data_IF_762737699631
#
_entry.id   IF_762737699631
#
_cell.length_a   1.000
_cell.length_b   1.000
_cell.length_c   1.000
_cell.angle_alpha   90.00
_cell.angle_beta   90.00
_cell.angle_gamma   90.00
#
_symmetry.space_group_name_H-M   'P 1'
#
loop_
_entity.id
_entity.type
_entity.pdbx_description
1 polymer ?
#
# COMPACT_ATOMS: atom_id res chain seq x y z
N UNK A 1 -2.65 -29.04 -17.85
CA UNK A 1 -1.90 -28.33 -17.40
C UNK A 1 -2.63 -27.42 -16.32
N UNK A 2 -2.43 -27.00 -15.25
CA UNK A 2 -2.70 -26.10 -14.35
C UNK A 2 -2.93 -24.68 -14.67
N UNK A 3 -4.24 -24.20 -15.03
CA UNK A 3 -4.90 -22.61 -15.28
C UNK A 3 -3.30 -21.59 -14.49
N UNK A 4 -2.98 -21.03 -14.50
CA UNK A 4 -2.16 -19.80 -13.69
C UNK A 4 -3.00 -19.01 -12.75
N UNK A 5 -2.96 -19.06 -11.73
CA UNK A 5 -3.62 -18.57 -10.84
C UNK A 5 -4.09 -16.90 -10.84
N UNK A 6 -5.43 -16.55 -11.12
CA UNK A 6 -5.62 -15.08 -10.95
C UNK A 6 -5.35 -14.58 -9.24
N UNK A 7 -4.69 -13.22 -9.54
CA UNK A 7 -4.35 -12.83 -8.35
C UNK A 7 -4.99 -11.56 -8.01
N UNK A 8 -5.91 -11.57 -7.09
CA UNK A 8 -6.53 -10.13 -6.85
C UNK A 8 -5.85 -9.44 -6.04
N UNK A 9 -5.07 -8.35 -6.09
CA UNK A 9 -4.20 -7.76 -5.42
C UNK A 9 -5.16 -6.42 -4.65
N UNK A 10 -5.53 -6.24 -4.18
CA UNK A 10 -6.13 -5.21 -3.01
C UNK A 10 -5.53 -3.79 -2.66
N UNK A 11 -5.22 -3.16 -3.02
CA UNK A 11 -4.01 -1.96 -2.87
C UNK A 11 -3.65 -2.12 -1.37
N UNK A 12 -2.07 -1.46 -0.92
CA UNK A 12 -1.88 -1.69 0.40
C UNK A 12 -1.45 -2.84 1.45
N UNK A 13 -2.29 -3.98 0.87
CA UNK A 13 -2.21 -5.56 1.30
C UNK A 13 -1.00 -5.93 1.10
N UNK A 14 0.25 -5.71 0.88
CA UNK A 14 1.15 -6.14 0.37
C UNK A 14 1.61 -7.44 -0.54
N UNK A 15 0.16 -7.30 -1.80
CA UNK A 15 -0.34 -7.79 -3.10
C UNK A 15 1.14 -8.12 -3.88
N UNK A 16 2.22 -6.52 -4.04
CA UNK A 16 3.39 -6.62 -4.82
C UNK A 16 4.43 -7.77 -4.20
N UNK A 17 4.60 -7.71 -3.03
CA UNK A 17 5.36 -9.24 -2.53
C UNK A 17 5.14 -10.14 -2.79
N UNK A 18 3.59 -10.45 -2.87
CA UNK A 18 2.96 -11.75 -3.54
C UNK A 18 3.43 -11.76 -4.72
N UNK A 19 2.66 -11.09 -5.59
CA UNK A 19 3.07 -10.99 -7.15
C UNK A 19 4.17 -11.22 -7.48
N UNK A 20 5.25 -10.91 -6.96
CA UNK A 20 6.96 -10.77 -6.98
C UNK A 20 7.44 -12.34 -7.54
N UNK A 21 6.77 -12.27 -5.60
CA UNK A 21 7.45 -13.86 -5.32
C UNK A 21 6.75 -14.82 -6.26
N UNK A 22 5.62 -15.00 -6.49
CA UNK A 22 4.69 -16.07 -7.62
C UNK A 22 4.90 -15.82 -9.02
N UNK A 23 5.38 -14.46 -9.53
CA UNK A 23 5.68 -14.34 -11.10
C UNK A 23 7.37 -14.22 -11.10
N UNK A 24 8.34 -13.99 -10.19
CA UNK A 24 9.43 -14.08 -10.54
C UNK A 24 9.79 -12.49 -11.01
N UNK A 25 8.99 -11.84 -11.90
CA UNK A 25 8.69 -10.21 -12.10
C UNK A 25 9.06 -9.23 -11.26
N UNK A 26 10.56 -8.63 -12.01
CA UNK A 26 11.12 -6.96 -10.61
C UNK A 26 9.84 -6.35 -10.25
N UNK A 27 8.16 -6.41 -10.94
CA UNK A 27 7.71 -5.46 -10.76
C UNK A 27 5.87 -6.06 -11.40
N UNK A 28 5.05 -5.32 -10.80
CA UNK A 28 4.06 -5.90 -10.79
C UNK A 28 3.49 -5.33 -12.54
N UNK A 29 3.29 -6.08 -13.25
CA UNK A 29 2.05 -5.92 -14.42
C UNK A 29 1.08 -4.76 -14.41
N UNK A 30 0.95 -4.05 -15.41
CA UNK A 30 -0.60 -3.57 -15.52
C UNK A 30 -1.49 -4.47 -15.36
N UNK A 31 -2.56 -3.93 -14.76
CA UNK A 31 -4.07 -4.69 -14.51
C UNK A 31 -4.34 -5.04 -15.47
N UNK A 32 -4.59 -6.67 -15.45
CA UNK A 32 -5.18 -7.60 -16.79
C UNK A 32 -6.08 -8.53 -16.26
N UNK A 33 -6.18 -9.50 -17.16
CA UNK A 33 -6.36 -10.92 -16.89
C UNK A 33 -6.46 -12.10 -15.67
N UNK A 34 -5.09 -11.86 -15.23
CA UNK A 34 -4.13 -12.21 -14.56
C UNK A 34 -3.88 -11.77 -13.21
N UNK A 35 -3.50 -10.38 -13.24
CA UNK A 35 -3.04 -9.23 -12.24
C UNK A 35 -4.64 -8.59 -11.96
N UNK A 36 -5.64 -8.63 -10.98
CA UNK A 36 -6.62 -7.77 -10.61
C UNK A 36 -6.31 -6.91 -9.88
N UNK A 37 -6.79 -5.70 -10.45
CA UNK A 37 -6.21 -4.67 -9.68
C UNK A 37 -6.96 -3.23 -9.77
N UNK A 38 -6.67 -1.93 -9.42
CA UNK A 38 -7.05 -0.91 -9.30
C UNK A 38 -5.98 -0.11 -11.06
N UNK A 39 -7.15 0.30 -12.14
CA UNK A 39 -7.16 0.81 -13.12
C UNK A 39 -7.71 2.43 -13.24
N UNK A 40 -6.79 3.29 -14.31
CA UNK A 40 -6.70 4.48 -14.36
C UNK A 40 -8.07 4.77 -15.84
N UNK A 41 -8.64 5.23 -15.40
CA UNK A 41 -9.96 5.31 -17.23
C UNK A 41 -9.83 6.99 -17.58
N UNK A 42 -10.27 7.46 -18.68
CA UNK A 42 -10.61 8.77 -18.59
C UNK A 42 -9.15 9.80 -18.22
N UNK A 43 -8.56 10.21 -19.25
CA UNK A 43 -7.93 10.75 -18.54
C UNK A 43 -6.88 11.17 -17.37
N UNK A 44 -7.30 10.25 -16.10
CA UNK A 44 -6.91 10.30 -14.86
C UNK A 44 -8.34 11.03 -14.19
N UNK A 45 -9.88 10.85 -14.57
CA UNK A 45 -10.62 11.00 -13.94
C UNK A 45 -11.40 10.33 -13.18
N UNK A 46 -11.26 8.62 -13.70
CA UNK A 46 -11.87 7.82 -12.54
C UNK A 46 -10.73 6.64 -12.29
N UNK A 47 -11.07 5.84 -10.98
CA UNK A 47 -9.85 5.11 -10.88
C UNK A 47 -11.08 3.66 -10.27
N UNK A 48 -10.91 2.73 -10.65
CA UNK A 48 -11.54 1.52 -10.20
C UNK A 48 -11.03 -0.16 -10.63
N UNK A 49 -11.35 -0.77 -9.59
CA UNK A 49 -10.92 -2.13 -9.94
C UNK A 49 -11.35 -3.02 -11.22
N UNK A 50 -10.73 -3.72 -11.90
CA UNK A 50 -10.90 -4.69 -13.14
C UNK A 50 -11.15 -6.37 -12.44
N UNK A 51 -11.94 -5.75 -11.17
CA UNK A 51 -12.51 -7.31 -10.60
C UNK A 51 -13.92 -7.86 -10.29
N UNK A 52 -14.66 -6.70 -10.65
CA UNK A 52 -15.80 -6.49 -10.03
C UNK A 52 -16.75 -7.62 -10.80
N UNK A 53 -16.35 -8.25 -12.20
CA UNK A 53 -16.57 -9.35 -12.65
C UNK A 53 -16.53 -10.12 -12.40
N UNK A 54 -15.72 -10.92 -11.40
CA UNK A 54 -15.94 -12.20 -10.62
C UNK A 54 -17.14 -11.86 -9.08
N UNK A 55 -17.37 -11.17 -9.13
CA UNK A 55 -18.40 -10.70 -7.76
C UNK A 55 -19.84 -10.90 -8.29
N UNK A 56 -20.15 -10.12 -9.40
CA UNK A 56 -20.93 -10.47 -10.60
C UNK A 56 -21.32 -11.97 -10.87
N UNK A 57 -23.27 -12.07 -9.98
CA UNK A 57 -23.99 -13.13 -10.01
C UNK A 57 -23.65 -14.22 -11.79
N UNK A 58 -23.80 -12.88 -12.87
CA UNK A 58 -23.96 -13.32 -14.01
C UNK A 58 -22.28 -14.01 -14.78
N UNK A 59 -21.04 -13.63 -13.97
CA UNK A 59 -19.59 -13.95 -14.70
C UNK A 59 -19.66 -15.09 -13.46
N UNK A 60 -19.53 -15.05 -12.65
CA UNK A 60 -18.99 -16.06 -11.61
C UNK A 60 -18.78 -17.19 -12.26
N UNK A 61 -19.41 -17.67 -13.10
CA UNK A 61 -19.52 -19.04 -13.65
C UNK A 61 -18.38 -19.15 -14.50
N UNK A 62 -17.64 -18.09 -14.96
CA UNK A 62 -16.41 -18.40 -15.19
C UNK A 62 -15.22 -18.41 -15.17
N UNK A 63 -15.44 -18.79 -13.86
CA UNK A 63 -14.03 -18.58 -12.72
C UNK A 63 -13.92 -19.91 -12.31
N UNK A 64 -15.09 -20.75 -12.18
CA UNK A 64 -15.60 -22.18 -11.23
C UNK A 64 -13.75 -22.75 -11.81
N UNK A 65 -13.35 -22.95 -12.71
CA UNK A 65 -11.99 -23.91 -13.29
C UNK A 65 -11.07 -22.77 -12.76
N UNK A 66 -10.87 -21.95 -12.10
CA UNK A 66 -9.56 -20.95 -11.92
C UNK A 66 -9.56 -20.47 -10.34
N UNK A 67 -8.16 -20.76 -9.95
CA UNK A 67 -7.88 -20.68 -8.89
C UNK A 67 -7.84 -18.55 -8.97
N UNK A 68 -8.01 -18.15 -7.77
CA UNK A 68 -8.27 -16.69 -7.71
C UNK A 68 -7.63 -16.91 -6.00
N UNK A 69 -6.00 -15.57 -6.02
CA UNK A 69 -5.86 -15.48 -5.01
C UNK A 69 -5.90 -14.27 -4.34
N UNK A 70 -6.47 -13.89 -2.94
CA UNK A 70 -7.06 -12.97 -2.53
C UNK A 70 -6.31 -12.54 -1.44
N UNK A 71 -5.63 -11.86 -0.93
CA UNK A 71 -4.88 -11.00 -0.32
C UNK A 71 -5.22 -9.91 -0.02
N UNK A 72 -5.62 -9.84 2.18
CA UNK A 72 -6.27 -8.59 2.52
C UNK A 72 -5.63 -8.46 3.62
N UNK A 73 -5.23 -7.19 4.59
CA UNK A 73 -5.18 -6.74 5.40
C UNK A 73 -5.82 -6.18 6.37
N UNK A 74 -6.02 -5.94 7.22
CA UNK A 74 -6.57 -5.06 8.65
C UNK A 74 -7.03 -4.14 8.31
N UNK A 75 -8.48 -3.43 7.79
CA UNK A 75 -8.92 -2.39 7.21
C UNK A 75 -8.74 -1.02 7.63
N UNK A 76 -8.45 -1.04 8.86
CA UNK A 76 -7.81 0.46 9.39
C UNK A 76 -6.47 0.56 9.56
N UNK A 77 -5.97 -0.48 9.17
CA UNK A 77 -4.16 -0.46 8.77
C UNK A 77 -3.83 0.03 7.45
N UNK A 78 -4.78 -0.95 6.32
CA UNK A 78 -5.05 -0.61 5.02
C UNK A 78 -5.27 0.67 4.76
N UNK A 79 -6.39 1.29 5.37
CA UNK A 79 -6.53 2.82 5.52
C UNK A 79 -5.84 3.58 5.66
N UNK A 80 -5.13 3.16 6.93
CA UNK A 80 -4.17 4.34 7.63
C UNK A 80 -2.46 4.55 6.66
N UNK A 81 -2.41 2.93 6.16
CA UNK A 81 -1.20 2.83 4.88
C UNK A 81 -1.60 3.58 3.80
N UNK A 82 -2.79 3.60 2.96
CA UNK A 82 -3.16 4.13 1.75
C UNK A 82 -3.26 5.91 1.76
N UNK A 83 -3.80 6.55 3.16
CA UNK A 83 -4.02 7.54 3.57
C UNK A 83 -2.41 8.43 2.72
N UNK A 84 -1.20 7.84 4.16
CA UNK A 84 -0.30 7.96 3.97
C UNK A 84 0.24 8.08 2.42
N UNK A 85 -0.16 7.40 1.62
CA UNK A 85 0.57 6.68 -0.01
C UNK A 85 0.20 7.74 -0.38
N UNK A 86 -1.16 8.44 -0.73
CA UNK A 86 -2.00 9.15 -1.57
C UNK A 86 -1.38 10.41 -0.77
N UNK A 87 -1.86 11.17 0.28
CA UNK A 87 -1.45 12.53 1.01
C UNK A 87 0.15 12.69 -0.04
N UNK A 88 1.27 11.93 -0.21
CA UNK A 88 2.53 12.25 -0.54
C UNK A 88 2.74 12.48 -2.13
N UNK A 89 1.51 12.13 -3.30
CA UNK A 89 1.45 12.60 -4.06
C UNK A 89 0.55 13.14 -5.31
N UNK A 90 0.95 14.23 -5.58
CA UNK A 90 0.17 15.16 -6.20
C UNK A 90 -1.22 14.81 -7.26
N UNK A 91 -0.60 13.93 -7.69
CA UNK A 91 -1.76 13.36 -8.97
C UNK A 91 -3.19 12.55 -8.15
N UNK A 92 -2.85 11.79 -6.92
CA UNK A 92 -3.79 11.44 -5.91
C UNK A 92 -4.64 12.32 -5.23
N UNK A 93 -4.05 13.58 -4.85
CA UNK A 93 -5.02 14.95 -4.15
C UNK A 93 -5.38 15.70 -5.36
N UNK A 94 -4.71 15.45 -6.47
CA UNK A 94 -5.83 16.16 -7.42
C UNK A 94 -6.92 15.38 -8.10
N UNK A 95 -6.89 13.99 -8.30
CA UNK A 95 -7.76 12.79 -7.86
C UNK A 95 -8.70 13.05 -7.22
N UNK A 96 -8.41 13.29 -6.27
CA UNK A 96 -9.75 13.81 -4.95
C UNK A 96 -10.05 14.54 -4.93
N UNK A 97 -9.89 15.89 -5.54
CA UNK A 97 -10.04 16.91 -5.40
C UNK A 97 -11.28 17.42 -6.61
N UNK A 98 -11.30 16.60 -7.76
CA UNK A 98 -11.71 16.49 -8.95
C UNK A 98 -13.29 15.37 -8.54
N UNK A 99 -12.71 14.34 -7.70
CA UNK A 99 -13.66 13.06 -7.43
C UNK A 99 -14.79 13.39 -6.28
N UNK A 100 -14.47 14.31 -5.19
CA UNK A 100 -15.04 14.74 -4.11
C UNK A 100 -15.09 16.29 -3.95
N UNK A 101 -14.68 16.85 -4.57
CA UNK A 101 -14.51 18.64 -4.63
C UNK A 101 -14.30 19.07 -3.41
N UNK A 102 -13.28 18.70 -2.58
CA UNK A 102 -12.47 19.35 -1.47
C UNK A 102 -11.40 18.80 -1.40
N UNK A 103 -10.72 19.47 -0.95
CA UNK A 103 -8.89 19.20 -0.39
C UNK A 103 -8.80 18.05 -0.14
N UNK A 104 -7.59 17.21 -0.04
CA UNK A 104 -7.49 16.00 0.58
C UNK A 104 -7.16 16.09 2.22
N UNK A 105 -7.95 15.17 2.73
CA UNK A 105 -7.78 15.62 4.14
C UNK A 105 -6.67 15.46 5.14
N UNK A 106 -6.67 16.37 6.11
CA UNK A 106 -5.31 16.55 6.72
C UNK A 106 -4.85 15.33 7.79
N UNK A 107 -6.10 15.62 8.32
CA UNK A 107 -5.84 14.08 9.20
C UNK A 107 -6.72 12.83 8.96
N UNK A 108 -5.68 11.53 9.39
CA UNK A 108 -6.62 10.04 9.31
C UNK A 108 -8.19 9.69 9.47
N UNK A 109 -8.31 10.58 10.71
CA UNK A 109 -9.77 10.92 11.51
C UNK A 109 -10.60 11.55 10.06
N UNK A 110 -10.52 12.72 9.55
CA UNK A 110 -11.22 13.21 8.43
C UNK A 110 -11.05 12.65 7.31
N UNK A 111 -10.09 11.91 7.15
CA UNK A 111 -9.77 10.82 5.54
C UNK A 111 -10.60 9.87 6.27
N UNK A 112 -11.02 9.32 7.34
CA UNK A 112 -11.90 8.08 7.68
C UNK A 112 -12.92 8.75 8.08
N UNK A 113 -13.73 9.85 8.21
CA UNK A 113 -14.91 9.83 8.08
C UNK A 113 -15.74 10.96 7.22
N UNK A 114 -14.92 10.36 6.13
CA UNK A 114 -15.43 10.92 4.37
C UNK A 114 -16.40 9.54 3.81
N UNK A 115 -17.31 9.72 3.18
CA UNK A 115 -18.17 8.43 2.85
C UNK A 115 -17.79 8.04 2.06
N UNK A 116 -17.31 8.59 0.90
CA UNK A 116 -16.04 8.46 -0.01
C UNK A 116 -15.01 7.61 0.06
N UNK A 117 -14.40 7.15 1.42
CA UNK A 117 -13.41 5.98 1.71
C UNK A 117 -14.00 5.09 2.74
N UNK A 118 -15.34 5.02 2.82
CA UNK A 118 -16.15 3.55 3.45
C UNK A 118 -16.17 2.37 2.56
N UNK A 119 -16.15 1.39 4.04
CA UNK A 119 -15.43 0.38 2.66
C UNK A 119 -15.27 -0.09 1.59
N UNK A 120 -13.72 0.04 1.31
CA UNK A 120 -12.86 0.73 0.30
C UNK A 120 -12.78 -0.81 0.13
N UNK A 121 -12.40 -1.91 0.58
CA UNK A 121 -12.08 -3.36 0.36
C UNK A 121 -13.02 -3.79 -0.53
N UNK A 122 -14.19 -3.53 -0.31
CA UNK A 122 -16.14 -4.38 -0.73
C UNK A 122 -15.92 -3.35 -1.91
N UNK A 123 -15.80 -1.93 -2.02
CA UNK A 123 -15.65 -1.67 -3.24
C UNK A 123 -14.58 -2.12 -4.57
N UNK A 124 -13.42 -2.23 -3.76
CA UNK A 124 -13.00 -2.62 -4.43
C UNK A 124 -13.05 -3.59 -5.53
N UNK A 125 -13.50 -5.21 -4.13
CA UNK A 125 -13.82 -5.98 -4.78
C UNK A 125 -15.36 -6.34 -5.99
N UNK A 126 -16.44 -5.11 -5.77
CA UNK A 126 -17.13 -4.97 -6.82
C UNK A 126 -17.23 -4.07 -7.44
N UNK A 127 -15.66 -3.30 -8.34
CA UNK A 127 -15.54 -2.98 -9.45
C UNK A 127 -15.92 -1.15 -8.82
N UNK A 128 -16.19 -0.73 -8.07
CA UNK A 128 -16.79 0.55 -7.51
C UNK A 128 -15.84 1.38 -7.67
N UNK A 129 -15.99 3.09 -8.49
CA UNK A 129 -15.29 3.98 -8.49
C UNK A 129 -14.45 4.40 -7.16
N UNK A 130 -13.20 4.41 -6.84
CA UNK A 130 -12.88 4.68 -5.84
C UNK A 130 -13.07 6.48 -5.57
N UNK A 131 -13.11 6.93 -4.52
CA UNK A 131 -13.35 8.31 -3.99
C UNK A 131 -15.25 8.88 -4.13
N UNK A 132 -15.84 8.01 -5.47
CA UNK A 132 -17.68 7.76 -5.58
C UNK A 132 -18.21 7.73 -3.87
N UNK A 133 -18.94 8.68 -3.54
CA UNK A 133 -20.55 8.29 -3.09
C UNK A 133 -20.97 7.15 -2.69
N UNK A 134 -20.56 6.14 -2.70
CA UNK A 134 -21.32 4.66 -3.36
C UNK A 134 -21.35 3.86 -1.57
N UNK A 135 -22.76 4.09 -1.53
CA UNK A 135 -22.85 3.18 -0.27
C UNK A 135 -22.81 1.52 -0.61
N UNK A 136 -22.34 0.52 -0.07
CA UNK A 136 -22.68 -0.58 0.04
C UNK A 136 -23.88 -1.26 0.32
N UNK A 137 -24.58 -2.18 -0.45
CA UNK A 137 -25.73 -3.03 0.12
C UNK A 137 -25.68 -4.25 0.57
N UNK A 138 -26.51 -4.71 1.41
CA UNK A 138 -26.50 -5.98 2.22
C UNK A 138 -26.48 -6.87 1.02
N UNK A 139 -26.95 -6.83 -0.42
CA UNK A 139 -27.05 -7.67 -1.25
C UNK A 139 -25.62 -7.84 -1.95
N UNK A 140 -24.96 -6.58 -2.08
CA UNK A 140 -23.84 -6.36 -2.58
C UNK A 140 -22.85 -7.11 -1.96
N UNK A 141 -22.81 -7.06 -0.93
CA UNK A 141 -22.09 -8.35 0.78
C UNK A 141 -22.03 -9.12 0.45
N UNK A 142 -23.17 -9.81 -0.10
CA UNK A 142 -23.85 -11.17 0.05
C UNK A 142 -23.21 -11.81 -1.19
N UNK A 143 -23.07 -11.22 -2.09
CA UNK A 143 -22.87 -11.56 -3.63
C UNK A 143 -21.09 -12.03 -3.39
N UNK A 144 -20.26 -10.85 -2.70
CA UNK A 144 -18.85 -11.13 -2.51
C UNK A 144 -18.39 -12.86 -1.94
N UNK A 145 -19.75 -12.83 -0.64
CA UNK A 145 -19.39 -13.74 0.45
C UNK A 145 -20.13 -15.28 -0.58
N UNK A 146 -20.89 -15.23 -1.27
CA UNK A 146 -21.03 -16.34 -2.44
C UNK A 146 -20.61 -16.71 -3.23
N UNK A 147 -19.94 -15.78 -4.00
CA UNK A 147 -18.67 -15.75 -5.01
C UNK A 147 -17.57 -16.62 -3.89
N UNK A 148 -17.00 -16.10 -2.85
CA UNK A 148 -16.26 -17.40 -2.19
C UNK A 148 -16.51 -19.10 -1.98
N UNK A 149 -17.90 -18.93 -1.98
CA UNK A 149 -18.61 -20.59 -1.49
C UNK A 149 -17.99 -21.10 -3.30
N UNK A 150 -18.56 -20.57 -4.30
CA UNK A 150 -18.39 -21.08 -5.51
C UNK A 150 -17.37 -20.87 -6.52
N UNK A 151 -16.27 -19.95 -6.27
CA UNK A 151 -14.80 -20.11 -6.90
C UNK A 151 -14.02 -20.93 -5.93
N UNK A 152 -12.81 -20.99 -6.55
CA UNK A 152 -11.91 -21.60 -5.94
C UNK A 152 -10.98 -20.72 -5.05
N UNK A 153 -11.42 -20.16 -4.17
CA UNK A 153 -10.27 -18.84 -3.43
C UNK A 153 -8.95 -19.62 -2.88
N UNK A 154 -8.07 -19.54 -2.60
CA UNK A 154 -6.77 -18.93 -2.10
C UNK A 154 -6.65 -17.52 -1.60
N UNK A 155 -6.97 -17.91 0.09
CA UNK A 155 -6.98 -16.63 1.00
C UNK A 155 -5.85 -16.61 1.56
N UNK A 156 -4.94 -14.94 1.56
CA UNK A 156 -4.18 -14.92 2.12
C UNK A 156 -4.15 -13.49 3.15
N UNK A 157 -3.11 -13.33 4.10
CA UNK A 157 -3.21 -12.17 5.51
C UNK A 157 -1.67 -11.44 5.46
N UNK A 158 -1.76 -9.84 5.13
CA UNK A 158 -0.97 -9.69 5.31
C UNK A 158 0.68 -9.88 7.01
N UNK A 159 -0.37 -9.48 8.09
CA UNK A 159 -0.33 -9.78 9.16
C UNK A 159 0.29 -11.59 8.93
N UNK A 160 0.16 -11.95 8.65
CA UNK A 160 0.44 -13.27 8.41
C UNK A 160 1.03 -13.83 7.23
N UNK A 161 2.29 -12.89 6.76
CA UNK A 161 2.67 -13.25 5.18
C UNK A 161 3.16 -14.24 4.94
N UNK A 162 4.10 -15.21 5.51
CA UNK A 162 4.70 -16.01 6.10
C UNK A 162 3.92 -17.56 5.35
N UNK A 163 2.69 -17.58 6.38
CA UNK A 163 2.23 -18.63 6.06
C UNK A 163 0.81 -18.38 4.85
N UNK A 164 0.82 -16.64 4.61
CA UNK A 164 0.17 -16.79 2.89
C UNK A 164 0.66 -17.68 2.47
N UNK A 165 2.39 -16.98 2.56
CA UNK A 165 2.86 -17.60 1.13
C UNK A 165 2.65 -19.36 1.39
N UNK A 166 3.14 -19.91 2.45
CA UNK A 166 2.59 -21.47 2.48
C UNK A 166 1.53 -22.19 1.91
N UNK A 167 0.51 -21.74 2.27
CA UNK A 167 -1.10 -21.44 1.52
C UNK A 167 -1.24 -21.47 0.23
N UNK A 168 -0.73 -20.41 -0.49
CA UNK A 168 -0.11 -20.12 -1.72
C UNK A 168 0.39 -21.27 -2.18
N UNK A 169 1.61 -21.46 -1.66
CA UNK A 169 2.33 -23.04 -2.14
C UNK A 169 1.76 -24.04 -2.62
N UNK A 170 0.85 -24.39 -1.20
CA UNK A 170 0.02 -26.01 -1.24
C UNK A 170 -1.06 -25.69 -1.96
N UNK A 171 -2.17 -24.68 -2.04
CA UNK A 171 -3.17 -24.45 -2.78
C UNK A 171 -2.96 -24.64 -4.57
N UNK A 172 -2.31 -23.75 -4.70
CA UNK A 172 -1.33 -23.92 -6.41
C UNK A 172 -0.86 -24.85 -6.63
N UNK A 173 0.47 -25.22 -5.85
CA UNK A 173 1.26 -25.94 -5.91
C UNK A 173 2.65 -25.14 -6.85
N UNK A 174 3.05 -24.16 -6.33
CA UNK A 174 3.92 -23.26 -6.29
C UNK A 174 5.11 -23.10 -5.28
N UNK A 175 6.24 -23.58 -5.89
CA UNK A 175 7.27 -23.58 -4.83
C UNK A 175 8.14 -22.08 -4.72
N UNK A 176 8.34 -21.70 -3.65
CA UNK A 176 8.81 -20.36 -3.98
C UNK A 176 10.31 -20.49 -2.92
N UNK A 177 10.78 -21.36 -2.64
CA UNK A 177 12.37 -21.45 -2.26
C UNK A 177 11.83 -21.59 -0.60
N UNK A 178 13.12 -20.73 -0.03
CA UNK A 178 13.34 -20.63 1.40
C UNK A 178 13.27 -19.58 1.97
N UNK A 179 13.65 -18.62 1.29
CA UNK A 179 13.98 -16.83 1.21
C UNK A 179 12.82 -16.19 0.08
N UNK A 180 12.46 -15.68 0.17
CA UNK A 180 11.91 -14.38 -0.12
C UNK A 180 12.25 -12.79 0.30
N UNK A 181 12.55 -11.86 -1.08
CA UNK A 181 12.88 -10.59 -0.53
C UNK A 181 11.64 -9.90 0.05
N UNK A 182 11.63 -8.77 0.93
CA UNK A 182 10.85 -7.75 0.93
C UNK A 182 10.16 -6.50 -0.30
N UNK A 183 9.90 -6.90 -1.07
CA UNK A 183 9.77 -5.51 -1.98
C UNK A 183 9.20 -4.58 -2.03
N UNK A 184 8.36 -3.92 -1.07
CA UNK A 184 7.70 -2.98 -0.74
C UNK A 184 7.32 -2.43 0.53
N UNK A 185 7.97 -1.98 1.59
CA UNK A 185 7.81 -1.40 2.68
C UNK A 185 7.45 0.13 2.47
N UNK A 186 6.03 0.26 3.75
CA UNK A 186 6.10 1.43 3.79
C UNK A 186 6.44 2.72 4.49
N UNK A 187 7.40 3.35 3.98
CA UNK A 187 8.25 4.52 4.53
C UNK A 187 7.71 5.68 5.80
N UNK A 188 6.50 5.99 5.29
CA UNK A 188 5.62 7.31 6.27
C UNK A 188 4.28 6.02 7.09
N UNK A 189 4.57 6.46 8.01
CA UNK A 189 3.68 6.46 9.09
C UNK A 189 2.83 7.22 9.58
N UNK A 190 1.42 7.86 9.14
CA UNK A 190 1.07 9.12 10.57
C UNK A 190 1.05 8.27 11.90
N UNK A 191 0.85 9.87 12.42
CA UNK A 191 1.45 10.04 14.04
C UNK A 191 -0.31 9.04 14.55
N UNK A 192 -0.70 8.44 15.42
CA UNK A 192 -1.90 7.70 16.08
C UNK A 192 -2.12 8.65 16.54
N UNK A 193 -2.23 9.71 16.90
CA UNK A 193 -3.47 11.14 17.74
C UNK A 193 -4.70 10.56 17.22
N UNK A 194 -5.70 10.74 18.48
CA UNK A 194 -6.95 10.47 18.99
C UNK A 194 -7.30 9.00 18.12
N UNK A 195 -6.74 8.28 18.72
CA UNK A 195 -7.20 6.56 17.72
C UNK A 195 -8.16 5.70 18.14
N UNK A 196 -8.82 6.13 19.80
CA UNK A 196 -9.94 5.78 20.06
C UNK A 196 -10.97 6.22 19.34
N UNK A 197 -10.97 7.53 19.17
CA UNK A 197 -12.29 7.81 18.03
C UNK A 197 -11.79 7.50 16.96
N UNK A 198 -10.66 7.89 16.39
CA UNK A 198 -10.15 7.08 15.37
C UNK A 198 -10.95 5.51 14.50
N UNK A 199 -10.69 4.91 15.38
CA UNK A 199 -11.05 3.31 15.58
C UNK A 199 -12.82 3.17 15.65
N UNK A 200 -13.15 3.78 16.49
CA UNK A 200 -14.51 4.17 16.49
C UNK A 200 -15.61 4.74 15.66
N UNK A 201 -15.07 5.66 14.29
CA UNK A 201 -15.43 6.23 13.57
C UNK A 201 -14.77 4.98 12.44
N UNK A 202 -14.16 4.58 11.99
CA UNK A 202 -13.68 3.04 11.26
C UNK A 202 -14.87 2.58 11.47
N UNK A 203 -15.01 1.97 12.63
CA UNK A 203 -16.12 1.01 12.82
C UNK A 203 -17.28 1.07 12.33
N UNK A 204 -17.85 1.94 12.71
CA UNK A 204 -19.21 2.50 12.53
C UNK A 204 -19.31 2.32 11.21
N UNK A 205 -18.35 3.12 10.03
CA UNK A 205 -18.72 3.62 8.59
C UNK A 205 -17.85 2.46 7.59
N UNK A 206 -17.55 1.18 8.35
CA UNK A 206 -16.75 0.51 7.98
C UNK A 206 -17.22 -1.52 8.05
N UNK A 207 -18.54 -1.05 8.03
CA UNK A 207 -18.68 -2.89 9.00
C UNK A 207 -19.00 -3.70 8.00
N UNK A 208 -19.09 -3.55 6.53
CA UNK A 208 -19.27 -4.64 5.70
C UNK A 208 -17.62 -4.95 5.26
N UNK A 209 -16.52 -3.92 5.29
CA UNK A 209 -14.92 -4.76 5.29
C UNK A 209 -14.64 -5.07 6.72
N UNK A 210 -14.98 -4.50 8.14
CA UNK A 210 -14.72 -5.66 8.95
C UNK A 210 -15.71 -6.70 9.21
N UNK A 211 -16.66 -7.20 8.58
CA UNK A 211 -17.34 -8.49 7.83
C UNK A 211 -16.62 -9.09 7.67
N UNK A 212 -16.44 -8.64 6.19
CA UNK A 212 -15.65 -9.41 5.25
C UNK A 212 -14.12 -10.09 5.83
N UNK A 213 -13.36 -9.05 6.39
CA UNK A 213 -12.37 -9.77 6.57
C UNK A 213 -12.04 -10.74 8.19
N UNK A 214 -13.04 -10.51 8.56
CA UNK A 214 -13.33 -11.56 9.73
C UNK A 214 -13.82 -13.16 8.48
N UNK A 215 -14.70 -13.03 7.44
CA UNK A 215 -15.16 -14.15 6.68
C UNK A 215 -13.65 -14.46 6.02
N UNK A 216 -12.65 -13.67 5.64
CA UNK A 216 -12.02 -14.16 4.84
C UNK A 216 -10.52 -14.28 5.92
N UNK A 217 -10.67 -14.77 6.85
CA UNK A 217 -9.49 -14.98 8.07
C UNK A 217 -9.86 -16.19 8.87
N UNK A 218 -11.30 -16.53 8.69
CA UNK A 218 -11.78 -17.91 9.19
C UNK A 218 -11.43 -18.70 7.71
N UNK A 219 -11.86 -18.20 6.27
CA UNK A 219 -11.33 -18.94 5.26
C UNK A 219 -9.90 -19.26 5.15
N UNK A 220 -9.16 -18.36 5.56
CA UNK A 220 -7.80 -18.49 5.52
C UNK A 220 -7.11 -19.72 6.87
N UNK A 221 -7.68 -19.45 7.88
CA UNK A 221 -7.17 -20.35 9.17
C UNK A 221 -7.70 -21.70 8.58
N UNK A 222 -8.91 -21.87 8.02
CA UNK A 222 -9.42 -23.30 7.65
C UNK A 222 -8.44 -24.22 6.59
N UNK A 223 -7.79 -23.50 5.50
CA UNK A 223 -7.41 -23.85 4.46
C UNK A 223 -5.68 -24.00 5.20
N UNK A 224 -5.30 -22.83 5.92
CA UNK A 224 -3.79 -23.13 6.39
C UNK A 224 -3.53 -24.38 7.38
N UNK A 225 -4.46 -24.03 8.34
CA UNK A 225 -4.80 -25.74 9.11
C UNK A 225 -4.49 -26.74 8.55
N UNK A 226 -5.17 -26.93 7.54
CA UNK A 226 -5.16 -28.46 6.43
C UNK A 226 -3.78 -28.54 5.54
N UNK A 227 -2.66 -27.63 5.82
CA UNK A 227 -1.61 -28.36 5.41
C UNK A 227 -0.94 -29.11 5.87
N UNK A 228 -0.78 -30.47 5.15
CA UNK A 228 0.41 -31.15 5.83
C UNK A 228 2.16 -30.50 6.09
N UNK A 229 2.46 -30.55 6.99
CA UNK A 229 4.59 -30.46 7.00
C UNK A 229 4.58 -28.76 6.39
N UNK A 230 3.91 -27.98 7.08
CA UNK A 230 3.90 -26.30 6.53
C UNK A 230 5.47 -25.73 6.54
N UNK A 231 5.99 -25.59 5.08
CA UNK A 231 6.82 -24.79 4.77
C UNK A 231 7.04 -23.16 5.25
N UNK A 232 7.27 -22.95 5.92
CA UNK A 232 7.44 -21.41 6.73
C UNK A 232 8.89 -20.64 5.75
N UNK A 233 8.43 -19.37 5.12
CA UNK A 233 9.74 -18.69 4.00
C UNK A 233 10.24 -17.50 5.41
N UNK A 234 11.11 -17.65 5.24
CA UNK A 234 12.10 -16.27 5.68
C UNK A 234 11.64 -15.01 4.74
N UNK A 235 11.39 -14.12 4.99
CA UNK A 235 11.66 -12.71 4.72
C UNK A 235 13.09 -11.77 4.83
N UNK A 236 13.96 -11.72 4.18
CA UNK A 236 15.03 -11.10 3.71
C UNK A 236 14.69 -9.51 3.38
N UNK A 237 15.29 -8.44 3.99
CA UNK A 237 15.27 -7.26 3.97
C UNK A 237 14.41 -6.03 5.49
N UNK A 238 14.58 -5.04 4.80
CA UNK A 238 13.84 -4.45 5.95
C UNK A 238 13.50 -3.06 5.26
N UNK A 239 13.04 -1.96 5.76
CA UNK A 239 12.01 -0.43 5.66
C UNK A 239 13.02 -0.11 4.69
N UNK A 240 14.29 0.62 4.92
CA UNK A 240 15.23 0.82 4.46
C UNK A 240 15.40 0.61 2.60
N UNK A 241 15.16 -0.66 1.99
CA UNK A 241 15.00 -0.99 0.97
C UNK A 241 14.06 -0.34 0.38
N UNK A 242 13.18 0.43 0.95
CA UNK A 242 12.03 0.91 0.23
C UNK A 242 12.42 2.33 -0.19
N UNK A 243 13.58 2.53 0.52
CA UNK A 243 13.94 3.97 0.46
C UNK A 243 15.09 4.72 -1.08
N UNK A 244 15.61 3.10 -2.14
CA UNK A 244 16.11 3.64 -2.89
C UNK A 244 14.67 3.69 -4.07
N UNK A 245 13.66 2.54 -4.01
CA UNK A 245 12.67 3.09 -5.19
C UNK A 245 11.57 4.09 -4.83
N UNK A 246 11.87 4.77 -3.64
CA UNK A 246 11.24 6.00 -3.06
C UNK A 246 11.95 7.24 -3.94
N UNK A 247 13.48 7.13 -3.59
CA UNK A 247 13.95 8.60 -4.27
C UNK A 247 14.41 8.35 -5.45
N UNK A 248 14.52 6.88 -6.51
CA UNK A 248 14.76 6.73 -7.49
C UNK A 248 13.23 6.57 -8.87
N UNK A 249 12.41 6.85 -8.25
CA UNK A 249 11.16 7.04 -9.25
C UNK A 249 11.24 7.97 -9.98
N UNK A 250 9.94 7.73 -11.65
CA UNK A 250 10.30 8.43 -12.61
C UNK A 250 10.74 9.90 -13.01
N UNK A 251 10.43 10.53 -11.59
CA UNK A 251 11.40 11.87 -11.40
C UNK A 251 12.09 11.64 -10.31
N UNK A 252 13.65 12.30 -9.68
CA UNK A 252 13.96 11.84 -8.60
C UNK A 252 13.19 12.88 -7.65
N UNK A 253 13.04 12.04 -6.12
CA UNK A 253 12.29 12.83 -5.54
C UNK A 253 13.26 13.16 -4.14
N UNK A 254 13.28 14.13 -3.40
CA UNK A 254 13.78 14.20 -2.06
C UNK A 254 13.08 13.52 -0.84
N UNK A 255 13.78 12.81 -0.22
CA UNK A 255 13.68 11.87 0.86
C UNK A 255 12.86 13.09 2.10
N UNK A 256 13.25 14.45 1.72
CA UNK A 256 12.05 15.19 2.88
C UNK A 256 10.69 14.86 2.48
N UNK A 257 10.52 14.38 1.09
CA UNK A 257 9.19 14.22 0.35
C UNK A 257 7.87 13.02 1.19
N UNK A 258 8.83 12.33 1.99
CA UNK A 258 8.79 11.09 3.14
C UNK A 258 7.88 11.56 3.92
N UNK A 259 8.53 12.68 4.50
CA UNK A 259 7.52 12.87 5.88
C UNK A 259 6.70 14.36 5.35
N UNK A 260 6.44 14.82 4.28
CA UNK A 260 5.62 16.26 3.64
C UNK A 260 4.24 16.20 4.67
N UNK A 261 3.75 14.71 4.69
CA UNK A 261 2.19 15.21 5.03
C UNK A 261 2.23 14.85 6.30
N UNK A 262 3.22 15.53 7.13
CA UNK A 262 3.40 15.48 8.93
C UNK A 262 3.55 17.10 8.69
N UNK A 263 3.51 17.62 7.83
CA UNK A 263 2.95 19.72 7.84
C UNK A 263 1.90 19.59 7.89
N UNK A 264 1.46 20.85 7.96
CA UNK A 264 0.44 21.68 7.98
C UNK A 264 -0.27 22.24 6.75
N UNK A 265 1.05 22.37 6.14
CA UNK A 265 0.96 22.76 4.63
C UNK A 265 2.54 22.27 3.78
N UNK A 266 1.97 21.25 3.27
CA UNK A 266 2.88 20.32 2.82
C UNK A 266 3.49 20.52 1.31
N UNK A 267 2.65 21.54 0.61
CA UNK A 267 3.11 21.90 -0.67
C UNK A 267 4.14 22.91 -0.15
N UNK A 268 4.31 24.21 1.28
CA UNK A 268 5.76 24.67 1.07
C UNK A 268 6.81 23.64 1.20
N UNK A 269 6.72 22.44 1.18
CA UNK A 269 7.91 21.45 0.84
C UNK A 269 8.23 21.19 -0.07
N UNK A 270 6.91 20.68 -1.06
CA UNK A 270 7.15 20.49 -2.57
C UNK A 270 7.76 21.92 -3.12
N UNK A 271 7.42 22.72 -3.23
CA UNK A 271 7.90 24.31 -3.38
C UNK A 271 9.34 24.42 -3.39
N UNK A 272 9.06 24.22 -1.95
CA UNK A 272 10.88 24.62 -1.55
C UNK A 272 11.70 23.36 -2.39
N UNK A 273 11.35 21.73 -2.35
CA UNK A 273 12.05 20.57 -3.02
C UNK A 273 12.63 21.27 -4.53
N UNK A 274 11.29 21.93 -5.46
CA UNK A 274 11.40 22.31 -6.35
C UNK A 274 12.33 23.32 -6.94
N UNK A 275 12.47 24.35 -5.95
CA UNK A 275 13.34 25.64 -6.08
C UNK A 275 14.55 25.85 -5.88
N UNK A 276 15.25 24.18 -5.03
CA UNK A 276 16.54 24.14 -4.67
C UNK A 276 16.96 22.60 -5.59
N UNK A 277 16.07 22.17 -6.56
CA UNK A 277 16.44 20.99 -7.33
C UNK A 277 17.66 20.81 -7.88
N UNK A 278 18.19 21.96 -8.10
CA UNK A 278 19.52 22.01 -8.73
C UNK A 278 21.02 22.26 -7.53
N UNK A 279 20.53 22.39 -6.27
CA UNK A 279 21.15 21.86 -5.16
C UNK A 279 21.47 20.61 -4.99
N UNK A 280 19.65 19.76 -4.95
CA UNK A 280 19.77 18.44 -4.35
C UNK A 280 19.85 17.68 -5.06
N UNK A 281 19.87 17.45 -6.09
CA UNK A 281 19.50 16.60 -7.09
C UNK A 281 21.19 15.93 -7.53
N UNK A 282 22.62 17.06 -7.29
CA UNK A 282 23.71 16.27 -7.28
C UNK A 282 24.01 15.42 -6.28
N UNK A 283 23.39 16.15 -5.00
CA UNK A 283 23.90 15.18 -3.54
C UNK A 283 22.91 14.13 -3.79
N UNK A 284 21.92 13.93 -4.21
CA UNK A 284 21.19 12.87 -3.95
C UNK A 284 22.07 11.71 -4.87
N UNK A 285 22.63 12.08 -6.26
CA UNK A 285 22.93 11.29 -7.12
C UNK A 285 24.14 10.47 -6.48
N UNK A 286 24.92 11.49 -6.53
CA UNK A 286 26.31 11.15 -5.31
C UNK A 286 26.25 10.10 -4.22
N UNK A 287 25.34 10.44 -3.44
CA UNK A 287 24.71 8.97 -2.56
C UNK A 287 24.64 8.20 -2.92
N UNK A 288 23.51 8.14 -3.59
CA UNK A 288 23.22 6.82 -4.35
C UNK A 288 24.29 5.82 -5.38
N UNK A 289 25.05 6.45 -5.65
CA UNK A 289 26.13 5.99 -6.76
C UNK A 289 27.43 5.47 -5.64
N UNK A 290 27.43 6.04 -4.11
CA UNK A 290 28.16 5.40 -3.22
C UNK A 290 27.34 4.62 -2.40
N UNK A 291 26.53 4.40 -2.40
CA UNK A 291 26.14 3.17 -1.58
C UNK A 291 25.07 2.22 -2.25
N UNK A 292 25.45 2.06 -3.36
CA UNK A 292 25.25 0.73 -4.51
C UNK A 292 23.90 -0.15 -4.17
N UNK A 293 22.51 0.48 -3.80
CA UNK A 293 21.32 0.15 -3.37
C UNK A 293 20.87 0.11 -1.57
N UNK A 294 22.12 0.07 -1.00
CA UNK A 294 21.86 0.10 0.71
C UNK A 294 20.83 1.45 1.09
N UNK A 295 19.95 1.39 1.29
CA UNK A 295 19.16 3.04 1.81
C UNK A 295 19.78 3.36 2.90
N UNK A 296 19.65 2.59 3.85
CA UNK A 296 20.07 2.96 5.67
C UNK A 296 21.22 3.99 5.37
N UNK A 297 22.21 3.01 4.94
CA UNK A 297 23.68 4.02 4.36
C UNK A 297 23.89 5.17 3.34
N UNK A 298 22.86 5.08 2.43
CA UNK A 298 22.47 6.29 1.31
C UNK A 298 21.60 7.54 2.21
N UNK A 299 21.03 6.59 3.14
CA UNK A 299 20.22 7.45 4.00
C UNK A 299 21.06 8.53 4.89
N UNK A 300 21.63 8.21 5.98
CA UNK A 300 22.95 8.57 6.34
C UNK A 300 23.51 9.48 6.01
N UNK A 301 24.19 9.06 4.87
CA UNK A 301 24.89 9.82 4.02
C UNK A 301 24.86 11.29 3.53
N UNK A 302 23.20 10.98 2.79
CA UNK A 302 22.46 12.33 1.89
C UNK A 302 22.14 13.30 3.49
N UNK A 303 21.84 12.59 5.11
CA UNK A 303 21.60 13.37 5.92
C UNK A 303 22.90 14.25 6.19
N UNK A 304 24.05 13.27 6.35
CA UNK A 304 25.32 13.87 6.76
C UNK A 304 25.70 15.10 6.27
N UNK A 305 25.21 15.16 4.11
CA UNK A 305 25.41 16.12 3.83
C UNK A 305 24.85 17.46 3.52
N UNK A 306 23.12 17.02 3.99
CA UNK A 306 22.27 17.95 3.51
C UNK A 306 21.90 18.83 5.00
N UNK A 307 21.82 18.01 5.91
CA UNK A 307 21.79 18.88 6.89
C UNK A 307 22.77 19.98 7.64
N UNK A 308 23.70 20.10 7.34
CA UNK A 308 24.68 21.30 7.50
C UNK A 308 23.99 22.73 6.22
N UNK A 309 23.88 22.05 5.32
CA UNK A 309 23.15 23.35 4.11
C UNK A 309 21.74 23.80 4.62
N UNK A 310 21.02 22.70 5.31
CA UNK A 310 19.45 22.80 5.60
C UNK A 310 19.26 23.82 6.37
N UNK A 311 20.20 23.79 7.60
CA UNK A 311 19.58 24.28 9.18
C UNK A 311 20.85 25.69 9.43
N UNK A 312 21.60 25.75 8.29
CA UNK A 312 22.50 27.13 8.51
C UNK A 312 23.70 26.92 9.63
N UNK A 313 24.08 25.61 10.04
CA UNK A 313 25.06 25.65 11.07
C UNK A 313 24.20 25.00 12.50
N UNK A 314 22.81 25.24 12.86
CA UNK A 314 22.38 24.26 13.68
C UNK A 314 22.71 23.09 13.50
N UNK A 315 22.83 22.07 14.65
CA UNK A 315 23.27 20.26 15.06
C UNK A 315 22.11 19.72 14.86
N UNK A 316 21.78 19.19 13.89
CA UNK A 316 20.66 18.08 14.04
C UNK A 316 22.00 16.44 14.32
N UNK A 317 21.90 15.72 14.93
CA UNK A 317 22.41 14.61 15.28
C UNK A 317 21.44 13.32 14.69
N UNK A 318 22.85 12.71 13.96
CA UNK A 318 22.33 11.75 13.01
C UNK A 318 22.38 10.63 13.84
N UNK A 319 20.91 10.15 14.08
CA UNK A 319 20.93 8.44 14.29
C UNK A 319 20.85 7.90 13.47
N UNK A 320 22.36 7.39 13.71
CA UNK A 320 22.20 5.93 12.40
C UNK A 320 21.71 4.56 12.84
N UNK A 321 20.86 4.30 13.90
CA UNK A 321 19.86 3.20 13.74
C UNK A 321 19.18 3.18 12.85
N UNK A 322 18.35 4.21 13.54
CA UNK A 322 16.84 4.81 12.48
C UNK A 322 16.88 6.84 11.92
N UNK A 323 17.67 6.40 10.59
CA UNK A 323 17.84 7.48 9.71
C UNK A 323 16.60 8.23 9.19
N UNK A 324 15.47 7.37 9.39
CA UNK A 324 14.49 7.89 9.10
C UNK A 324 13.78 8.81 10.06
N UNK A 325 13.79 8.48 11.31
CA UNK A 325 13.89 9.55 12.80
C UNK A 325 14.49 10.25 12.30
N UNK A 326 15.85 10.65 12.10
CA UNK A 326 16.20 12.35 12.21
C UNK A 326 15.77 12.80 10.72
N UNK A 327 15.56 11.82 9.86
CA UNK A 327 14.88 13.10 8.33
C UNK A 327 13.51 13.52 8.91
N UNK A 328 12.45 12.52 9.71
CA UNK A 328 11.37 13.14 10.21
C UNK A 328 11.76 14.60 11.29
N UNK A 329 12.58 14.56 12.05
CA UNK A 329 13.13 15.70 12.62
C UNK A 329 13.64 16.72 11.93
N UNK A 330 14.29 16.56 10.68
CA UNK A 330 15.02 17.85 10.08
C UNK A 330 13.59 18.15 9.13
N UNK A 331 12.86 17.64 8.47
CA UNK A 331 11.68 17.80 8.43
C UNK A 331 10.96 18.70 9.11
N UNK A 332 10.56 18.25 10.10
CA UNK A 332 9.86 19.10 11.69
C UNK A 332 10.41 20.23 11.91
N UNK A 333 12.06 20.36 11.85
CA UNK A 333 12.93 21.80 12.19
C UNK A 333 12.71 22.58 11.18
N UNK A 334 12.82 22.45 9.61
CA UNK A 334 12.86 23.05 8.75
C UNK A 334 11.48 23.57 8.35
N UNK A 335 10.27 23.24 8.47
CA UNK A 335 9.19 23.43 7.79
C UNK A 335 7.94 23.51 9.09
N UNK A 336 8.25 23.07 10.00
CA UNK A 336 7.02 22.82 11.19
C UNK A 336 7.03 24.35 11.77
N UNK A 337 8.31 25.44 11.88
CA UNK A 337 8.59 26.05 12.18
C UNK A 337 7.66 27.41 12.05
#
# INVERSE_FOLDING_TARGET
MKKRPIIIHVPKTGGTTLFMAISGSPKPPKPNQLYRHIQMFGDNEEMKSNCGDIFDCDTNSNYVDQQLILMVRNPLERIESEFGFLGNREMFRELWQNSVGSEYPKTLLDYIKHPSNANSICRFLLGIPMYRDATISQLQFDSIITSFDKIPFVFGRTDRMAETIANVSYQCGIDFGNTIPRYRTSLYKPKRDNWGETTTNFNELNSFDNMLIEAIHTRFENQFQNIPNVKIVTFEGDEYDSVYPFVCADKMRSPLEIYANDLEKPQLLYDWVKENNELLEPLLKNCLQNNNGDGKAFLIEWLASTIPLLLQGQKLDIYKEDPLQTLRNLVAEKFIA
#
